data_IF_672361081512
#
_entry.id   IF_672361081512
#
_cell.length_a   1.000
_cell.length_b   1.000
_cell.length_c   1.000
_cell.angle_alpha   90.00
_cell.angle_beta   90.00
_cell.angle_gamma   90.00
#
_symmetry.space_group_name_H-M   'P 1'
#
loop_
_entity.id
_entity.type
_entity.pdbx_description
1 polymer ?
#
# COMPACT_ATOMS: atom_id res chain seq x y z
N UNK A 1 -4.34 6.33 -40.54
CA UNK A 1 -4.40 5.24 -38.99
C UNK A 1 -4.16 6.20 -38.23
N UNK A 2 -4.81 6.77 -36.78
CA UNK A 2 -4.35 7.58 -36.11
C UNK A 2 -4.26 6.73 -34.77
N UNK A 3 -2.93 6.48 -34.19
CA UNK A 3 -2.54 5.84 -32.73
C UNK A 3 -2.96 6.57 -31.80
N UNK A 4 -3.66 7.39 -32.11
CA UNK A 4 -3.78 8.56 -30.63
C UNK A 4 -5.53 8.47 -30.73
N UNK A 5 -6.25 7.70 -30.46
CA UNK A 5 -7.65 7.79 -30.15
C UNK A 5 -7.81 8.21 -29.00
N UNK A 6 -7.77 9.51 -28.57
CA UNK A 6 -8.10 9.63 -27.21
C UNK A 6 -9.47 9.65 -26.68
N UNK A 7 -10.33 8.92 -25.91
CA UNK A 7 -11.38 8.92 -25.59
C UNK A 7 -11.50 10.13 -24.73
N UNK A 8 -12.65 10.74 -24.34
CA UNK A 8 -13.01 12.25 -24.26
C UNK A 8 -13.03 12.77 -22.93
N UNK A 9 -12.76 11.55 -21.75
CA UNK A 9 -12.53 11.84 -20.22
C UNK A 9 -11.58 11.89 -19.92
N UNK A 10 -10.81 13.27 -20.02
CA UNK A 10 -9.66 13.01 -18.74
C UNK A 10 -9.98 13.18 -17.51
N UNK A 11 -9.31 11.80 -16.88
CA UNK A 11 -9.97 11.44 -15.70
C UNK A 11 -8.74 12.54 -15.03
N UNK A 12 -9.66 13.59 -14.20
CA UNK A 12 -8.59 14.43 -13.07
C UNK A 12 -7.37 13.59 -12.96
N UNK A 13 -5.94 13.81 -12.58
CA UNK A 13 -5.01 13.35 -11.64
C UNK A 13 -5.58 13.39 -10.11
N UNK A 14 -5.96 14.48 -10.10
CA UNK A 14 -6.14 14.64 -8.47
C UNK A 14 -6.96 13.83 -7.79
N UNK A 15 -8.28 13.39 -8.62
CA UNK A 15 -9.42 12.61 -7.91
C UNK A 15 -8.63 11.19 -8.25
N UNK A 16 -7.78 11.50 -9.37
CA UNK A 16 -7.16 9.58 -9.34
C UNK A 16 -6.32 9.53 -8.20
N UNK A 17 -5.23 10.46 -7.79
CA UNK A 17 -4.18 10.12 -6.98
C UNK A 17 -5.35 10.13 -5.79
N UNK A 18 -6.47 11.19 -4.92
CA UNK A 18 -7.27 10.83 -3.88
C UNK A 18 -7.93 9.40 -3.90
N UNK A 19 -8.46 8.98 -5.09
CA UNK A 19 -9.18 7.67 -5.27
C UNK A 19 -8.03 6.70 -4.80
N UNK A 20 -6.79 6.28 -5.64
CA UNK A 20 -5.79 5.42 -4.84
C UNK A 20 -5.22 5.40 -3.77
N UNK A 21 -4.43 7.16 -3.46
CA UNK A 21 -3.98 6.94 -1.72
C UNK A 21 -5.02 6.34 -0.50
N UNK A 22 -6.49 6.24 -0.87
CA UNK A 22 -7.43 5.76 0.23
C UNK A 22 -7.58 4.41 0.25
N UNK A 23 -7.08 3.43 -0.73
CA UNK A 23 -6.89 2.52 -0.77
C UNK A 23 -6.39 1.35 -0.22
N UNK A 24 -6.00 0.40 0.69
CA UNK A 24 -5.19 0.37 1.66
C UNK A 24 -4.70 -0.79 0.69
N UNK A 25 -3.76 -1.14 0.78
CA UNK A 25 -2.47 -2.01 0.05
C UNK A 25 -1.21 -2.35 0.66
N UNK A 26 -1.15 -3.04 1.93
CA UNK A 26 -0.13 -3.66 2.65
C UNK A 26 0.25 -4.63 1.82
N UNK A 27 1.56 -4.76 1.90
CA UNK A 27 2.53 -5.90 0.93
C UNK A 27 2.06 -7.14 1.32
N UNK A 28 2.04 -7.96 0.02
CA UNK A 28 0.84 -9.10 -0.10
C UNK A 28 -0.46 -9.02 -0.18
N UNK A 29 -1.10 -7.70 0.43
CA UNK A 29 -2.70 -8.06 0.26
C UNK A 29 -3.06 -6.36 -0.86
N UNK A 30 -2.26 -6.54 -2.33
CA UNK A 30 -2.86 -5.32 -3.38
C UNK A 30 -3.44 -5.48 -4.13
N UNK A 31 -4.32 -6.32 -3.75
CA UNK A 31 -5.63 -6.81 -4.46
C UNK A 31 -6.78 -5.57 -5.05
N UNK A 32 -7.08 -5.00 -3.82
CA UNK A 32 -8.12 -3.75 -4.01
C UNK A 32 -7.60 -2.61 -4.90
N UNK A 33 -6.19 -2.17 -4.37
CA UNK A 33 -5.65 -1.25 -5.27
C UNK A 33 -5.27 -1.71 -6.49
N UNK A 34 -4.61 -2.78 -6.99
CA UNK A 34 -4.77 -3.51 -8.35
C UNK A 34 -5.83 -3.23 -8.99
N UNK A 35 -7.02 -4.04 -8.69
CA UNK A 35 -8.69 -3.42 -9.21
C UNK A 35 -8.71 -2.39 -9.45
N UNK A 36 -8.62 -1.63 -8.58
CA UNK A 36 -8.79 0.07 -8.96
C UNK A 36 -7.68 0.45 -10.23
N UNK A 37 -6.49 0.75 -9.94
CA UNK A 37 -5.57 0.32 -11.31
C UNK A 37 -6.66 -0.19 -12.82
N UNK A 38 -6.78 -1.58 -12.49
CA UNK A 38 -7.21 -2.08 -13.19
C UNK A 38 -8.57 -1.80 -13.73
N UNK A 39 -9.14 -0.89 -13.60
CA UNK A 39 -10.56 -0.17 -13.65
C UNK A 39 -10.08 1.07 -14.73
N UNK A 40 -8.97 1.85 -14.31
CA UNK A 40 -8.80 2.99 -14.69
C UNK A 40 -7.99 2.52 -15.77
N UNK A 41 -7.32 2.10 -16.29
CA UNK A 41 -6.85 1.07 -17.40
C UNK A 41 -7.66 1.01 -18.29
N UNK A 42 -9.26 0.17 -17.77
CA UNK A 42 -10.15 -0.22 -18.93
C UNK A 42 -10.58 1.06 -19.30
N UNK A 43 -10.93 2.15 -18.75
CA UNK A 43 -11.32 3.39 -18.82
C UNK A 43 -10.71 4.32 -19.72
N UNK A 44 -9.38 4.07 -19.72
CA UNK A 44 -8.40 4.40 -21.31
C UNK A 44 -8.20 3.77 -22.09
N UNK A 45 -9.14 2.84 -22.48
CA UNK A 45 -9.03 1.74 -23.44
C UNK A 45 -7.83 0.97 -23.37
N UNK A 46 -7.36 0.25 -22.32
CA UNK A 46 -6.08 -0.44 -22.25
C UNK A 46 -6.41 -1.94 -21.65
N UNK A 47 -5.93 -2.69 -22.67
CA UNK A 47 -5.86 -4.24 -21.22
C UNK A 47 -4.80 -4.10 -20.33
N UNK A 48 -5.27 -5.31 -19.40
CA UNK A 48 -4.15 -5.33 -18.26
C UNK A 48 -4.25 -7.08 -17.76
N UNK A 49 -3.60 -7.73 -17.27
CA UNK A 49 -2.96 -8.46 -16.64
C UNK A 49 -2.57 -9.16 -15.86
N UNK A 50 -2.92 -9.85 -14.71
CA UNK A 50 -2.32 -10.07 -13.52
C UNK A 50 -1.56 -11.32 -13.50
N UNK A 51 -0.18 -11.67 -13.01
CA UNK A 51 0.64 -12.43 -13.12
C UNK A 51 0.51 -13.26 -11.46
N UNK A 52 1.46 -14.08 -11.72
CA UNK A 52 0.92 -15.47 -10.26
C UNK A 52 1.74 -14.82 -9.09
N UNK A 53 2.35 -13.50 -9.06
CA UNK A 53 2.73 -12.50 -7.61
C UNK A 53 1.33 -11.22 -7.55
N UNK A 54 0.64 -11.13 -8.57
CA UNK A 54 0.11 -9.79 -7.82
C UNK A 54 0.08 -8.65 -8.88
N UNK A 55 1.08 -8.98 -10.00
CA UNK A 55 1.51 -7.25 -10.19
C UNK A 55 0.80 -6.99 -11.44
N UNK A 56 0.34 -5.82 -12.02
CA UNK A 56 -0.76 -5.39 -12.99
C UNK A 56 0.16 -5.35 -14.19
N UNK A 57 -0.02 -6.21 -15.65
CA UNK A 57 0.66 -6.15 -16.76
C UNK A 57 -0.13 -5.37 -17.50
N UNK A 58 0.37 -4.36 -17.93
CA UNK A 58 -0.36 -3.44 -18.71
C UNK A 58 0.58 -3.52 -20.50
N UNK A 59 -0.09 -4.13 -21.04
CA UNK A 59 1.08 -3.88 -22.69
C UNK A 59 0.49 -2.80 -23.61
N UNK A 60 1.20 -2.15 -24.03
CA UNK A 60 0.92 -0.87 -24.54
C UNK A 60 1.13 -0.97 -25.91
N UNK A 61 0.55 -1.03 -27.19
CA UNK A 61 0.65 -1.11 -28.61
C UNK A 61 0.42 -2.36 -29.00
N UNK A 62 0.56 -2.68 -30.29
CA UNK A 62 0.61 -4.64 -30.44
C UNK A 62 2.06 -4.57 -30.12
N UNK A 63 1.70 -6.17 -29.59
CA UNK A 63 2.69 -6.85 -29.18
C UNK A 63 3.59 -6.78 -30.45
N UNK A 64 4.78 -6.16 -30.76
CA UNK A 64 4.94 -6.16 -32.62
C UNK A 64 5.88 -7.46 -32.68
N UNK A 65 5.91 -8.07 -33.77
CA UNK A 65 6.38 -9.15 -34.32
C UNK A 65 7.53 -8.96 -34.68
N UNK A 66 7.87 -7.79 -34.37
CA UNK A 66 9.44 -7.58 -34.96
C UNK A 66 10.96 -7.89 -34.22
N UNK A 67 11.11 -8.87 -34.27
CA UNK A 67 12.43 -9.25 -33.51
C UNK A 67 13.45 -8.08 -32.83
N UNK A 68 13.75 -7.21 -33.21
CA UNK A 68 14.64 -5.71 -33.33
C UNK A 68 13.94 -4.38 -32.50
N UNK A 69 12.99 -4.04 -32.82
CA UNK A 69 12.28 -3.39 -31.29
C UNK A 69 12.71 -3.53 -30.16
N UNK A 70 13.37 -2.28 -29.38
CA UNK A 70 13.33 -1.97 -28.00
C UNK A 70 11.99 -1.91 -27.30
N UNK A 71 12.11 -2.76 -26.09
CA UNK A 71 11.14 -2.89 -25.18
C UNK A 71 11.43 -2.30 -24.11
N UNK A 72 10.01 -0.84 -23.54
CA UNK A 72 10.55 -0.13 -22.34
C UNK A 72 10.06 -0.60 -21.40
N UNK A 73 10.04 -1.12 -20.54
CA UNK A 73 8.75 -1.06 -19.09
C UNK A 73 8.95 -0.19 -18.02
N UNK A 74 7.81 0.56 -17.98
CA UNK A 74 7.83 1.31 -16.86
C UNK A 74 7.52 0.80 -15.79
N UNK A 75 7.60 0.71 -14.43
CA UNK A 75 7.48 0.29 -12.67
C UNK A 75 6.95 0.98 -12.62
N UNK A 76 5.94 0.98 -11.61
CA UNK A 76 5.46 1.50 -10.08
C UNK A 76 5.06 0.32 -9.32
N UNK A 77 4.91 0.49 -7.75
CA UNK A 77 4.92 -0.45 -6.64
C UNK A 77 3.54 -0.35 -6.68
N UNK A 78 2.66 -1.27 -6.31
CA UNK A 78 1.07 -0.69 -5.61
C UNK A 78 1.09 -0.63 -4.11
N UNK A 79 2.31 -1.30 -3.68
CA UNK A 79 1.93 -1.50 -2.06
C UNK A 79 2.47 -0.55 -1.87
N UNK A 80 1.56 0.20 -0.45
CA UNK A 80 2.70 0.83 0.37
C UNK A 80 3.31 0.20 2.04
N UNK A 81 3.60 1.33 2.61
CA UNK A 81 4.11 0.71 4.17
C UNK A 81 3.19 0.40 4.67
N UNK A 82 3.15 -0.62 5.97
CA UNK A 82 2.62 -1.07 6.80
C UNK A 82 2.82 -2.02 8.27
N UNK A 83 1.61 -2.59 8.69
CA UNK A 83 2.09 -3.13 9.98
C UNK A 83 1.04 -4.33 9.94
N UNK A 84 1.56 -5.57 10.37
CA UNK A 84 1.09 -7.27 10.25
C UNK A 84 1.21 -7.29 11.75
N UNK A 85 -0.51 -7.56 12.01
CA UNK A 85 -0.37 -8.35 13.30
C UNK A 85 0.54 -9.39 13.57
N UNK A 86 0.89 -9.80 14.74
CA UNK A 86 1.99 -10.94 15.16
C UNK A 86 1.02 -11.27 16.00
N UNK A 87 0.56 -10.94 16.87
CA UNK A 87 0.02 -11.25 18.55
C UNK A 87 -1.49 -10.25 18.73
N UNK A 88 -2.46 -11.39 19.20
CA UNK A 88 -3.58 -10.97 20.01
C UNK A 88 -3.71 -11.35 21.00
N UNK A 89 -3.40 -10.49 22.50
CA UNK A 89 -3.45 -10.15 23.55
C UNK A 89 -4.39 -10.72 24.42
N UNK A 90 -4.66 -11.50 25.84
CA UNK A 90 -5.70 -11.72 26.23
C UNK A 90 -6.85 -10.82 26.83
N UNK A 91 -6.19 -9.33 26.99
CA UNK A 91 -6.51 -8.24 27.37
C UNK A 91 -7.36 -7.55 25.97
N UNK A 92 -6.97 -7.75 24.83
CA UNK A 92 -7.47 -7.46 23.46
C UNK A 92 -6.96 -6.35 22.44
N UNK A 93 -5.10 -6.04 23.44
CA UNK A 93 -4.48 -5.54 22.67
C UNK A 93 -3.63 -6.34 21.48
N UNK A 94 -3.20 -5.34 20.45
CA UNK A 94 -2.91 -6.04 19.45
C UNK A 94 -1.46 -5.94 19.00
N UNK A 95 -0.42 -6.58 19.10
CA UNK A 95 1.13 -6.55 18.96
C UNK A 95 0.99 -6.51 17.35
N UNK A 96 2.33 -5.92 16.83
CA UNK A 96 2.26 -5.29 15.41
C UNK A 96 3.57 -5.52 15.23
N UNK A 97 3.95 -6.03 13.77
CA UNK A 97 5.57 -5.95 13.45
C UNK A 97 5.32 -4.88 12.13
N UNK A 98 6.47 -4.44 11.90
CA UNK A 98 6.80 -3.27 10.65
C UNK A 98 6.46 -4.21 9.39
N UNK A 99 5.93 -3.84 8.03
CA UNK A 99 6.21 -4.09 7.07
C UNK A 99 6.77 -3.23 5.97
N UNK A 100 7.75 -2.93 5.28
CA UNK A 100 8.60 -2.35 4.65
C UNK A 100 9.15 -1.14 5.60
N UNK A 101 10.13 -0.12 5.24
CA UNK A 101 10.88 1.09 5.95
C UNK A 101 10.44 1.47 7.09
N UNK A 102 8.99 1.22 7.77
CA UNK A 102 8.77 1.88 9.24
C UNK A 102 9.85 1.79 9.81
N UNK A 103 9.72 3.31 10.62
CA UNK A 103 10.41 3.88 11.62
C UNK A 103 9.24 4.33 12.99
N UNK A 104 8.80 4.09 14.28
CA UNK A 104 8.23 4.72 15.38
C UNK A 104 8.47 5.92 15.63
N UNK A 105 9.67 6.83 15.21
CA UNK A 105 9.82 7.90 15.36
C UNK A 105 9.59 8.68 14.57
N UNK A 106 9.48 7.89 13.01
CA UNK A 106 8.61 8.68 11.53
C UNK A 106 7.11 9.51 11.92
N UNK A 107 6.64 7.80 12.35
CA UNK A 107 4.70 7.65 12.37
C UNK A 107 4.09 8.20 13.45
N UNK A 108 5.04 7.86 14.61
CA UNK A 108 4.63 8.22 16.19
C UNK A 108 3.55 7.68 16.15
N UNK A 109 2.57 7.98 17.37
CA UNK A 109 0.95 7.11 17.68
C UNK A 109 0.33 7.87 16.85
N UNK A 110 -0.62 7.22 16.09
CA UNK A 110 -1.56 7.65 14.99
C UNK A 110 -2.50 6.93 14.84
N UNK A 111 -4.16 7.06 14.39
CA UNK A 111 -5.12 6.16 14.10
C UNK A 111 -4.35 5.42 13.16
N UNK A 112 -4.90 4.08 12.81
CA UNK A 112 -4.98 2.84 11.99
C UNK A 112 -6.08 2.36 11.84
N UNK A 113 -5.71 1.80 10.39
CA UNK A 113 -7.37 0.07 10.51
C UNK A 113 -6.71 -0.97 10.16
N UNK A 114 -7.05 -1.88 11.22
CA UNK A 114 -6.71 -3.57 11.12
C UNK A 114 -7.52 -4.05 10.00
N UNK A 115 -7.18 -4.06 9.00
CA UNK A 115 -7.83 -5.35 7.53
C UNK A 115 -8.04 -6.25 8.32
N UNK A 116 -9.18 -6.74 8.22
CA UNK A 116 -9.75 -7.83 8.54
C UNK A 116 -10.45 -8.79 7.38
N UNK A 117 -10.00 -10.09 7.00
CA UNK A 117 -10.75 -10.83 5.77
C UNK A 117 -12.53 -10.60 5.89
N UNK A 118 -13.25 -10.44 5.43
CA UNK A 118 -14.50 -10.74 5.74
C UNK A 118 -15.25 -9.17 6.50
N UNK A 119 -14.94 -8.83 6.79
CA UNK A 119 -15.34 -7.64 7.84
C UNK A 119 -14.92 -6.14 6.95
N UNK A 120 -15.62 -5.26 7.57
CA UNK A 120 -15.20 -3.89 7.62
C UNK A 120 -13.51 -3.61 8.32
N UNK A 121 -12.89 -2.90 7.84
CA UNK A 121 -11.43 -2.43 8.33
C UNK A 121 -12.39 -1.98 9.83
N UNK A 122 -10.91 -2.08 10.99
CA UNK A 122 -11.31 -2.07 12.53
C UNK A 122 -10.18 -0.63 12.90
N UNK A 123 -11.24 0.55 13.25
CA UNK A 123 -10.22 1.61 13.72
C UNK A 123 -9.53 1.45 14.89
N UNK A 124 -8.31 1.34 14.95
CA UNK A 124 -7.63 1.06 16.42
C UNK A 124 -6.38 2.68 16.50
N UNK A 125 -5.84 2.78 17.24
CA UNK A 125 -4.73 3.38 17.82
C UNK A 125 -3.05 2.56 17.66
N UNK A 126 -2.43 3.19 16.99
CA UNK A 126 -1.27 2.55 16.88
C UNK A 126 -0.25 3.66 18.52
N UNK A 127 -0.52 3.01 19.69
CA UNK A 127 0.70 3.06 20.79
C UNK A 127 1.47 2.64 20.60
N UNK A 128 3.07 3.71 21.00
CA UNK A 128 4.27 3.58 21.81
C UNK A 128 3.86 2.98 23.09
N UNK A 129 2.77 3.38 24.08
CA UNK A 129 2.81 3.08 25.20
C UNK A 129 3.08 4.14 26.20
N UNK A 130 3.14 4.14 27.57
CA UNK A 130 2.76 5.23 28.57
C UNK A 130 4.60 5.90 28.99
N UNK A 131 4.55 7.11 28.62
CA UNK A 131 5.93 7.73 29.05
C UNK A 131 6.25 8.18 29.96
N UNK A 132 5.17 8.60 31.16
CA UNK A 132 4.88 8.81 32.66
C UNK A 132 5.43 7.54 33.38
N UNK A 133 6.35 7.15 33.00
CA UNK A 133 6.70 5.74 33.88
C UNK A 133 8.12 5.80 33.70
N UNK A 134 8.81 5.42 34.78
CA UNK A 134 10.76 4.70 34.49
C UNK A 134 10.67 3.32 34.35
N UNK A 135 9.87 2.67 34.48
CA UNK A 135 9.86 0.88 34.00
C UNK A 135 11.36 0.81 33.40
N UNK A 136 11.84 0.37 33.51
CA UNK A 136 12.69 -0.56 32.11
C UNK A 136 11.83 -1.15 31.08
N UNK A 137 11.07 -1.58 31.19
CA UNK A 137 10.37 -2.34 29.84
C UNK A 137 8.80 -1.60 29.25
N UNK A 138 9.28 -0.35 29.76
CA UNK A 138 8.14 1.00 28.84
C UNK A 138 9.24 1.54 27.19
N UNK A 139 8.71 1.57 26.40
CA UNK A 139 9.85 2.33 25.77
C UNK A 139 10.11 3.35 25.74
N UNK A 140 9.31 4.09 26.69
CA UNK A 140 9.90 5.75 27.08
C UNK A 140 10.96 5.57 27.64
N UNK A 141 11.58 4.49 28.42
CA UNK A 141 12.63 4.26 29.08
C UNK A 141 13.73 4.07 27.84
N UNK A 142 13.42 2.89 26.98
CA UNK A 142 14.32 2.64 25.56
C UNK A 142 14.49 4.42 24.80
N UNK A 143 14.04 4.94 24.71
CA UNK A 143 13.85 6.60 23.65
C UNK A 143 14.20 7.58 24.21
N UNK A 144 15.10 7.26 25.43
CA UNK A 144 16.07 8.46 26.27
C UNK A 144 17.48 7.93 25.52
N UNK A 145 17.60 6.93 25.56
CA UNK A 145 19.22 6.21 24.92
C UNK A 145 19.25 6.10 23.29
N UNK A 146 18.03 6.44 22.98
CA UNK A 146 18.10 6.31 21.44
C UNK A 146 17.02 6.06 20.29
N UNK A 147 16.99 6.29 18.87
CA UNK A 147 15.98 6.32 18.34
C UNK A 147 15.12 4.97 18.70
N UNK A 148 13.57 5.26 18.93
CA UNK A 148 13.06 3.84 18.97
C UNK A 148 13.18 3.03 17.92
N UNK A 149 13.42 1.57 18.17
CA UNK A 149 13.29 0.49 17.00
C UNK A 149 12.21 -0.52 17.48
N UNK A 150 11.50 -1.41 16.07
CA UNK A 150 10.64 -1.91 16.19
C UNK A 150 10.90 -3.40 16.97
#
# INVERSE_FOLDING_TARGET
MSIFHRPSSVLDSTEIIRQLVRIPGPPGQEEAVREAVARLVAQIGWESRVDAKGNLLIPLGPLGTEPRRARVVVTAHMDEIALMVSHVARDGSVRVVPQGGLHPWKWGEQPVQILVPGTEPLDAVLSLGCVHTNSPASVAHSARSGPLVW
#
